data_IF_777258581187
#
_entry.id   IF_777258581187
#
_cell.length_a   1.000
_cell.length_b   1.000
_cell.length_c   1.000
_cell.angle_alpha   90.00
_cell.angle_beta   90.00
_cell.angle_gamma   90.00
#
_symmetry.space_group_name_H-M   'P 1'
#
loop_
_entity.id
_entity.type
_entity.pdbx_description
1 polymer ?
#
# COMPACT_ATOMS: atom_id res chain seq x y z
N UNK A 1 3.39 -5.83 23.90
CA UNK A 1 3.65 -7.11 23.08
C UNK A 1 4.94 -6.38 22.30
N UNK A 2 5.59 -7.76 22.06
CA UNK A 2 6.81 -7.37 21.13
C UNK A 2 6.73 -8.90 20.04
N UNK A 3 6.89 -8.71 18.78
CA UNK A 3 6.87 -9.29 17.64
C UNK A 3 7.13 -10.85 18.01
N UNK A 4 8.23 -10.96 18.71
CA UNK A 4 8.80 -12.44 19.57
C UNK A 4 7.90 -13.02 20.19
N UNK A 5 7.51 -12.62 21.09
CA UNK A 5 6.02 -13.20 21.54
C UNK A 5 5.03 -14.16 20.93
N UNK A 6 4.69 -13.20 19.81
CA UNK A 6 3.76 -13.56 18.78
C UNK A 6 3.89 -14.80 18.35
N UNK A 7 5.53 -14.26 17.28
CA UNK A 7 6.47 -15.89 16.84
C UNK A 7 5.89 -17.42 18.03
N UNK A 8 5.86 -17.11 18.75
CA UNK A 8 6.16 -17.88 20.09
C UNK A 8 4.79 -18.64 20.51
N UNK A 9 3.52 -17.41 20.19
CA UNK A 9 2.26 -17.91 20.75
C UNK A 9 1.70 -19.01 19.80
N UNK A 10 1.03 -19.50 20.94
CA UNK A 10 -0.14 -20.56 20.33
C UNK A 10 -1.49 -20.71 19.25
N UNK A 11 -2.05 -19.36 20.24
CA UNK A 11 -3.41 -18.72 19.83
C UNK A 11 -3.80 -17.50 19.63
N UNK A 12 -4.58 -17.29 18.66
CA UNK A 12 -5.44 -15.86 18.92
C UNK A 12 -6.51 -15.97 19.11
N UNK A 13 -7.46 -14.97 19.81
CA UNK A 13 -8.77 -15.40 19.83
C UNK A 13 -9.50 -13.15 19.12
N UNK A 14 -10.40 -14.05 18.18
CA UNK A 14 -11.70 -12.62 17.78
C UNK A 14 -12.76 -12.99 17.80
N UNK A 15 -13.66 -12.17 17.85
CA UNK A 15 -15.01 -12.94 18.05
C UNK A 15 -15.61 -13.73 16.72
N UNK A 16 -16.69 -14.27 17.17
CA UNK A 16 -17.34 -15.57 16.10
C UNK A 16 -18.84 -14.94 15.65
N UNK A 17 -19.24 -15.09 14.28
CA UNK A 17 -20.42 -14.83 14.14
C UNK A 17 -20.26 -13.89 12.38
N UNK A 18 -20.95 -13.06 12.57
CA UNK A 18 -20.08 -12.04 11.23
C UNK A 18 -18.87 -11.46 11.52
N UNK A 19 -18.22 -11.52 10.53
CA UNK A 19 -17.03 -10.79 10.74
C UNK A 19 -16.77 -10.16 9.36
N UNK A 20 -15.70 -9.22 9.29
CA UNK A 20 -15.22 -7.54 9.04
C UNK A 20 -13.86 -7.66 8.41
N UNK A 21 -13.52 -6.63 7.31
CA UNK A 21 -12.63 -6.56 7.03
C UNK A 21 -11.57 -6.49 7.84
N UNK A 22 -11.33 -5.93 8.97
CA UNK A 22 -10.78 -5.53 10.07
C UNK A 22 -10.25 -6.92 10.96
N UNK A 23 -11.46 -7.38 11.35
CA UNK A 23 -10.83 -9.05 12.11
C UNK A 23 -10.06 -9.85 11.37
N UNK A 24 -10.49 -10.36 10.17
CA UNK A 24 -10.25 -10.87 9.05
C UNK A 24 -8.63 -10.98 8.65
N UNK A 25 -8.43 -9.47 8.13
CA UNK A 25 -7.05 -8.71 8.30
C UNK A 25 -6.35 -9.13 9.08
N UNK A 26 -6.34 -8.62 10.47
CA UNK A 26 -6.20 -9.28 11.78
C UNK A 26 -5.50 -10.44 11.58
N UNK A 27 -6.44 -10.93 11.32
CA UNK A 27 -5.78 -12.61 11.62
C UNK A 27 -4.96 -12.92 10.72
N UNK A 28 -5.17 -12.37 9.17
CA UNK A 28 -4.35 -12.99 8.32
C UNK A 28 -2.85 -12.44 8.77
N UNK A 29 -2.56 -10.57 9.51
CA UNK A 29 -1.08 -10.19 9.75
C UNK A 29 -0.40 -11.32 10.69
N UNK A 30 -1.20 -11.51 11.98
CA UNK A 30 -0.79 -12.61 12.20
C UNK A 30 -0.45 -13.73 12.43
N UNK A 31 -1.03 -14.23 11.26
CA UNK A 31 -0.51 -15.86 10.34
C UNK A 31 0.57 -15.45 9.64
N UNK A 32 0.51 -14.12 9.03
CA UNK A 32 1.91 -14.06 8.27
C UNK A 32 3.47 -13.87 9.29
N UNK A 33 3.12 -13.14 10.73
CA UNK A 33 3.89 -13.36 11.53
C UNK A 33 4.55 -14.65 12.10
N UNK A 34 3.25 -15.34 12.40
CA UNK A 34 3.15 -16.77 13.19
C UNK A 34 2.14 -17.74 11.91
N UNK A 35 2.98 -18.65 10.98
CA UNK A 35 2.11 -19.37 10.68
C UNK A 35 1.63 -20.70 11.22
N UNK A 36 2.04 -20.96 12.47
CA UNK A 36 1.56 -22.04 12.98
C UNK A 36 0.41 -21.40 14.28
N UNK A 37 0.36 -20.04 14.18
CA UNK A 37 -0.62 -19.28 15.38
C UNK A 37 -2.41 -19.91 15.10
N UNK A 38 -2.75 -20.44 16.31
CA UNK A 38 -4.07 -21.27 16.01
C UNK A 38 -4.72 -19.48 16.24
N UNK A 39 -5.83 -19.35 15.28
CA UNK A 39 -7.10 -18.72 15.62
C UNK A 39 -8.47 -19.13 15.70
N UNK A 40 -8.37 -18.88 16.60
CA UNK A 40 -9.87 -19.25 17.56
C UNK A 40 -10.43 -17.94 17.37
N UNK A 41 -12.13 -18.36 17.04
CA UNK A 41 -13.28 -17.43 16.61
C UNK A 41 -14.12 -18.07 18.36
N UNK A 42 -14.42 -16.72 18.64
CA UNK A 42 -15.54 -17.04 20.06
C UNK A 42 -16.41 -15.55 20.71
N UNK A 43 -17.29 -16.19 20.91
CA UNK A 43 -17.62 -14.35 21.51
C UNK A 43 -17.80 -14.26 23.23
N UNK A 44 -17.12 -15.43 23.68
CA UNK A 44 -16.86 -15.26 24.77
C UNK A 44 -15.07 -15.31 25.15
N UNK A 45 -14.29 -14.53 25.98
CA UNK A 45 -12.66 -14.53 26.60
C UNK A 45 -12.92 -15.14 27.50
N UNK A 46 -12.35 -16.75 26.90
CA UNK A 46 -11.77 -17.50 28.05
C UNK A 46 -11.21 -16.44 29.49
N UNK A 47 -11.34 -16.72 31.22
CA UNK A 47 -10.81 -16.17 31.64
C UNK A 47 -9.07 -16.51 31.96
N UNK A 48 -8.81 -17.86 31.60
CA UNK A 48 -7.90 -18.36 31.55
C UNK A 48 -6.95 -18.35 29.98
N UNK A 49 -7.27 -17.28 29.69
CA UNK A 49 -7.05 -17.76 27.76
C UNK A 49 -5.49 -16.78 28.06
N UNK A 50 -4.66 -18.17 27.61
CA UNK A 50 -3.00 -17.94 27.39
C UNK A 50 -2.69 -17.22 25.85
N UNK A 51 -3.43 -16.08 25.04
CA UNK A 51 -3.49 -15.76 23.92
C UNK A 51 -3.34 -14.43 23.71
N UNK A 52 -3.23 -13.58 22.25
CA UNK A 52 -3.49 -12.57 21.95
C UNK A 52 -4.80 -12.58 21.59
N UNK A 53 -5.83 -11.28 22.14
CA UNK A 53 -6.82 -11.07 21.82
C UNK A 53 -6.91 -10.04 21.57
N UNK A 54 -8.14 -10.10 20.11
CA UNK A 54 -8.37 -8.54 19.60
C UNK A 54 -9.56 -8.97 18.84
N UNK A 55 -10.25 -7.63 18.40
CA UNK A 55 -11.44 -7.17 18.14
C UNK A 55 -12.62 -7.93 19.04
N UNK A 56 -12.04 -8.18 19.93
CA UNK A 56 -13.29 -8.35 21.53
C UNK A 56 -12.68 -8.39 22.66
N UNK A 57 -13.15 -8.46 23.77
CA UNK A 57 -13.02 -8.89 24.84
C UNK A 57 -12.18 -7.15 25.79
N UNK A 58 -12.36 -6.28 25.24
CA UNK A 58 -11.82 -4.89 25.55
C UNK A 58 -10.37 -4.42 25.95
N UNK A 59 -9.99 -5.42 25.33
CA UNK A 59 -7.76 -5.13 25.26
C UNK A 59 -7.27 -4.55 24.59
N UNK A 60 -5.92 -4.34 24.90
CA UNK A 60 -5.23 -3.56 23.73
C UNK A 60 -5.77 -3.44 22.60
N UNK A 61 -6.26 -4.45 22.03
CA UNK A 61 -6.34 -4.87 20.41
C UNK A 61 -7.74 -4.62 20.15
N UNK A 62 -8.74 -4.30 20.89
CA UNK A 62 -10.01 -4.35 20.92
C UNK A 62 -10.38 -2.12 20.74
N UNK A 63 -11.06 -2.23 20.05
CA UNK A 63 -11.37 -0.94 19.38
C UNK A 63 -12.97 -0.60 19.63
N UNK A 64 -13.40 -1.07 20.42
CA UNK A 64 -14.89 -0.55 21.20
C UNK A 64 -15.10 0.04 22.12
N UNK A 65 -13.93 0.66 22.49
CA UNK A 65 -14.31 1.31 23.81
C UNK A 65 -14.05 2.83 23.53
N UNK A 66 -14.98 3.70 24.38
CA UNK A 66 -15.25 4.85 24.59
C UNK A 66 -13.68 5.62 24.17
N UNK A 67 -13.05 5.14 24.93
CA UNK A 67 -11.22 6.13 24.92
C UNK A 67 -10.22 5.55 23.84
N UNK A 68 -11.09 4.96 22.44
CA UNK A 68 -10.57 4.13 21.08
C UNK A 68 -9.11 5.01 20.94
N UNK A 69 -8.33 4.48 20.84
CA UNK A 69 -6.84 5.28 20.27
C UNK A 69 -6.67 5.80 18.76
N UNK A 70 -6.60 6.83 18.22
CA UNK A 70 -6.20 7.59 17.17
C UNK A 70 -5.23 8.15 16.60
N UNK A 71 -5.47 8.30 15.04
CA UNK A 71 -3.95 8.51 14.30
C UNK A 71 -4.14 9.95 14.66
N UNK A 72 -2.84 10.62 14.01
CA UNK A 72 -2.49 12.08 13.96
C UNK A 72 -3.68 12.86 13.66
N UNK A 73 -4.52 11.98 12.22
CA UNK A 73 -5.51 13.35 11.75
C UNK A 73 -6.72 12.93 12.79
N UNK A 74 -6.94 12.52 14.05
CA UNK A 74 -7.94 12.16 14.69
C UNK A 74 -8.95 11.08 14.11
N UNK A 75 -8.57 10.18 13.19
CA UNK A 75 -8.92 8.51 12.71
C UNK A 75 -9.14 7.64 13.82
N UNK A 76 -9.50 7.09 13.90
CA UNK A 76 -9.54 5.75 15.43
C UNK A 76 -8.84 5.05 14.65
N UNK A 77 -8.16 3.89 15.29
CA UNK A 77 -7.71 2.88 14.64
C UNK A 77 -8.72 1.58 14.68
N UNK A 78 -8.89 0.70 14.03
CA UNK A 78 -9.47 -0.23 14.72
C UNK A 78 -8.69 -1.73 14.77
N UNK A 79 -9.14 -2.92 14.99
CA UNK A 79 -8.52 -4.16 15.90
C UNK A 79 -7.18 -3.94 15.23
N UNK A 80 -7.26 -4.41 13.12
CA UNK A 80 -6.05 -4.68 12.47
C UNK A 80 -5.43 -3.61 12.27
N UNK A 81 -5.62 -2.16 12.57
CA UNK A 81 -4.91 -0.67 12.52
C UNK A 81 -3.45 -0.81 13.99
N UNK A 82 -4.72 -1.42 15.14
CA UNK A 82 -3.87 -1.41 16.34
C UNK A 82 -2.75 -2.32 16.15
N UNK A 83 -3.32 -3.31 15.78
CA UNK A 83 -2.24 -4.61 15.63
C UNK A 83 -1.07 -4.64 14.99
N UNK A 84 -1.16 -3.89 13.55
CA UNK A 84 -0.20 -3.17 12.40
C UNK A 84 0.73 -2.20 13.01
N UNK A 85 0.02 -1.43 13.93
CA UNK A 85 0.98 -0.21 14.40
C UNK A 85 1.89 -0.78 15.58
N UNK A 86 1.73 -2.15 16.62
CA UNK A 86 2.17 -2.20 17.55
C UNK A 86 3.17 -3.57 16.65
N UNK A 87 3.33 -4.02 15.49
CA UNK A 87 4.13 -4.97 15.06
C UNK A 87 4.57 -4.71 13.82
N UNK A 88 3.96 -4.36 12.64
CA UNK A 88 4.85 -3.61 11.43
C UNK A 88 5.97 -3.15 11.36
N UNK A 89 5.85 -1.81 12.23
CA UNK A 89 7.50 -1.31 11.97
C UNK A 89 8.53 -1.76 12.51
N UNK A 90 8.13 -2.84 13.38
CA UNK A 90 9.82 -3.59 14.21
C UNK A 90 9.61 -5.06 13.26
N UNK A 91 8.77 -5.04 11.77
CA UNK A 91 8.94 -6.20 11.27
C UNK A 91 9.23 -5.57 10.08
N UNK A 92 8.82 -4.44 9.08
CA UNK A 92 9.59 -4.08 8.01
C UNK A 92 10.08 -2.77 7.60
N UNK A 93 10.24 -1.98 9.14
CA UNK A 93 10.35 -0.76 8.81
C UNK A 93 9.45 0.18 8.38
N UNK A 94 10.25 1.59 8.58
CA UNK A 94 9.70 2.91 8.74
C UNK A 94 8.50 2.50 7.54
N UNK A 95 9.55 2.67 6.36
CA UNK A 95 8.67 3.18 4.71
C UNK A 95 7.91 2.13 4.69
N UNK A 96 7.78 0.79 4.83
CA UNK A 96 6.32 -0.30 4.19
C UNK A 96 5.86 -0.35 5.62
N UNK A 97 5.59 0.15 6.63
CA UNK A 97 5.08 0.13 7.73
C UNK A 97 3.66 1.72 7.84
N UNK A 98 4.38 2.71 7.29
CA UNK A 98 3.93 4.02 6.60
C UNK A 98 2.88 3.59 5.48
N UNK A 99 3.46 3.50 4.44
CA UNK A 99 3.31 3.04 3.14
C UNK A 99 1.38 2.44 2.72
N UNK A 100 1.77 1.24 3.72
CA UNK A 100 0.55 -0.33 3.08
C UNK A 100 -0.78 0.67 4.69
N UNK A 101 -0.15 1.09 5.83
CA UNK A 101 -0.95 1.48 6.71
C UNK A 101 -2.01 3.19 5.75
N UNK A 102 -1.04 3.53 5.25
CA UNK A 102 -1.58 4.68 4.13
C UNK A 102 -2.81 4.45 2.96
N UNK A 103 -2.16 2.91 2.44
CA UNK A 103 -2.61 2.36 1.02
C UNK A 103 -3.72 1.73 1.34
N UNK A 104 -4.04 0.99 2.59
CA UNK A 104 -4.80 0.23 3.16
C UNK A 104 -5.10 -0.14 4.13
N UNK A 105 -4.67 0.01 5.14
CA UNK A 105 -5.78 -0.13 6.91
C UNK A 105 -6.43 1.27 7.25
N UNK A 106 -5.74 2.37 6.95
CA UNK A 106 -6.23 3.88 7.40
C UNK A 106 -7.94 3.75 6.99
N UNK A 107 -8.48 3.12 5.56
CA UNK A 107 -9.25 3.14 4.83
C UNK A 107 -10.68 1.67 5.16
N UNK A 108 -9.17 0.56 5.57
CA UNK A 108 -10.55 -0.18 6.27
C UNK A 108 -10.66 -0.29 7.76
N UNK A 109 -9.65 0.70 8.63
CA UNK A 109 -10.39 1.17 9.94
C UNK A 109 -11.22 2.20 9.91
N UNK A 110 -11.78 3.38 9.01
CA UNK A 110 -12.23 4.19 8.75
C UNK A 110 -13.70 3.45 8.30
N UNK A 111 -13.26 2.75 7.60
CA UNK A 111 -14.84 1.70 7.08
C UNK A 111 -15.59 1.07 8.44
N UNK A 112 -14.66 0.31 8.81
CA UNK A 112 -15.17 -0.43 10.06
C UNK A 112 -15.58 0.70 11.25
N UNK A 113 -14.98 1.15 11.71
CA UNK A 113 -15.15 2.21 12.91
C UNK A 113 -16.63 3.57 12.29
N UNK A 114 -17.05 3.52 10.85
CA UNK A 114 -17.62 4.38 10.92
C UNK A 114 -19.40 4.33 9.61
N UNK A 115 -18.74 2.60 9.37
CA UNK A 115 -19.63 2.24 8.11
C UNK A 115 -19.07 3.19 6.66
N UNK A 116 -18.03 3.58 6.51
CA UNK A 116 -18.04 4.12 5.06
C UNK A 116 -17.50 3.12 4.25
N UNK A 117 -17.62 3.62 3.09
CA UNK A 117 -17.07 2.75 1.88
C UNK A 117 -16.44 1.92 1.96
N UNK A 118 -15.63 1.28 1.66
CA UNK A 118 -15.02 -0.02 1.07
C UNK A 118 -15.07 -0.47 0.29
N UNK A 119 -14.51 -0.83 -1.00
CA UNK A 119 -14.38 -2.05 -1.77
C UNK A 119 -13.93 -2.79 -1.29
N UNK A 120 -13.07 -3.27 -1.20
CA UNK A 120 -12.31 -4.45 -0.29
C UNK A 120 -12.79 -5.13 1.17
N UNK A 121 -13.19 -4.16 1.93
CA UNK A 121 -14.22 -4.16 3.07
C UNK A 121 -15.46 -5.09 2.46
N UNK A 122 -15.98 -4.57 1.03
CA UNK A 122 -17.45 -5.10 0.80
C UNK A 122 -17.04 -6.43 0.46
N UNK A 123 -15.35 -7.05 -0.61
CA UNK A 123 -15.25 -7.79 -1.23
C UNK A 123 -15.07 -9.23 0.24
N UNK A 124 -15.04 -8.92 1.23
CA UNK A 124 -14.69 -9.20 2.09
C UNK A 124 -15.80 -10.00 2.71
N UNK A 125 -16.87 -8.94 2.90
CA UNK A 125 -18.41 -9.18 3.35
C UNK A 125 -19.01 -10.61 2.70
N UNK A 126 -18.53 -10.29 1.45
CA UNK A 126 -19.36 -11.31 0.56
C UNK A 126 -19.18 -12.71 1.12
N UNK A 127 -18.20 -12.92 1.73
CA UNK A 127 -17.77 -14.77 2.70
C UNK A 127 -18.57 -15.05 3.46
N UNK A 128 -19.14 -14.02 4.29
CA UNK A 128 -20.31 -14.22 4.92
C UNK A 128 -21.44 -15.12 4.87
N UNK A 129 -21.85 -16.36 5.25
CA UNK A 129 -22.84 -16.87 5.07
C UNK A 129 -24.36 -15.53 5.26
N UNK A 130 -25.57 -16.20 4.90
CA UNK A 130 -26.72 -15.76 5.36
C UNK A 130 -26.78 -16.13 6.74
N UNK A 131 -26.40 -17.63 7.11
CA UNK A 131 -26.41 -17.64 8.25
C UNK A 131 -24.80 -17.65 9.54
N UNK A 132 -25.04 -16.15 10.21
CA UNK A 132 -23.72 -16.21 10.27
C UNK A 132 -23.31 -16.95 11.61
N UNK A 133 -24.10 -17.48 12.04
CA UNK A 133 -23.72 -18.96 13.27
C UNK A 133 -22.56 -19.90 13.09
N UNK A 134 -22.73 -19.84 11.39
CA UNK A 134 -21.93 -21.10 10.80
C UNK A 134 -20.96 -20.61 9.72
N UNK A 135 -19.87 -19.54 9.89
CA UNK A 135 -18.92 -18.65 9.43
C UNK A 135 -17.49 -19.30 9.39
N UNK A 136 -17.17 -20.29 10.44
CA UNK A 136 -15.84 -20.53 10.61
C UNK A 136 -14.75 -20.67 9.47
N UNK A 137 -15.49 -21.82 8.92
CA UNK A 137 -14.83 -21.89 7.34
C UNK A 137 -14.58 -20.89 6.81
N UNK A 138 -15.39 -20.31 5.97
CA UNK A 138 -15.62 -18.73 5.83
C UNK A 138 -15.03 -17.46 5.82
N UNK A 139 -14.48 -17.41 7.28
CA UNK A 139 -13.25 -16.51 7.86
C UNK A 139 -11.87 -16.99 7.68
N UNK A 140 -11.92 -18.26 7.54
CA UNK A 140 -10.78 -18.47 7.32
C UNK A 140 -10.10 -18.79 5.55
N UNK A 141 -11.25 -19.15 5.47
CA UNK A 141 -11.12 -18.50 3.50
C UNK A 141 -10.89 -17.16 3.21
N UNK A 142 -11.62 -16.07 3.68
CA UNK A 142 -11.27 -14.77 3.91
C UNK A 142 -10.25 -14.43 4.22
N UNK A 143 -10.11 -15.15 5.66
CA UNK A 143 -8.63 -14.97 5.97
C UNK A 143 -7.14 -15.23 5.11
N UNK A 144 -7.55 -16.36 4.22
CA UNK A 144 -6.02 -16.66 3.60
C UNK A 144 -6.14 -15.87 2.15
N UNK A 145 -7.29 -15.27 1.84
CA UNK A 145 -7.43 -13.93 1.11
C UNK A 145 -6.77 -13.01 0.72
N UNK A 146 -7.28 -12.27 2.71
CA UNK A 146 -6.69 -11.76 2.86
C UNK A 146 -4.95 -11.29 3.20
N UNK A 147 -4.85 -12.50 3.73
CA UNK A 147 -3.25 -12.74 3.71
C UNK A 147 -2.37 -12.59 2.33
N UNK A 148 -3.05 -13.10 1.33
CA UNK A 148 -2.34 -13.16 -0.17
C UNK A 148 -2.39 -11.73 -0.78
N UNK A 149 -3.53 -10.61 -0.11
CA UNK A 149 -3.30 -9.43 -0.42
C UNK A 149 -2.04 -8.62 0.28
N UNK A 150 -2.28 -9.02 1.34
CA UNK A 150 -1.29 -8.38 2.81
C UNK A 150 0.18 -8.64 1.83
N UNK A 151 0.47 -9.89 1.92
CA UNK A 151 1.93 -10.02 1.92
C UNK A 151 2.48 -9.97 -0.16
N UNK A 152 1.37 -9.64 -0.82
CA UNK A 152 1.57 -8.88 -2.40
C UNK A 152 1.96 -7.64 -1.80
N UNK A 153 1.36 -6.91 -0.98
CA UNK A 153 1.89 -5.66 -0.72
C UNK A 153 2.40 -4.94 -0.15
N UNK A 154 3.41 -5.91 1.20
CA UNK A 154 4.49 -6.35 1.92
C UNK A 154 5.53 -6.38 0.67
N UNK A 155 5.08 -6.79 -0.20
CA UNK A 155 6.63 -7.56 -1.00
C UNK A 155 6.51 -6.43 -2.26
N UNK A 156 5.41 -6.10 -2.48
CA UNK A 156 5.63 -4.80 -3.68
C UNK A 156 6.31 -3.84 -2.84
N UNK A 157 6.06 -3.33 -1.02
CA UNK A 157 6.69 -2.05 -1.05
C UNK A 157 8.33 -2.39 -0.44
N UNK A 158 8.07 -3.55 -0.08
CA UNK A 158 9.92 -3.78 0.19
C UNK A 158 10.69 -3.85 -1.51
N UNK A 159 10.03 -3.88 -2.43
CA UNK A 159 10.93 -3.54 -3.84
C UNK A 159 10.13 -2.26 -4.54
N UNK A 160 9.57 -1.54 -3.58
CA UNK A 160 9.73 -0.04 -3.83
C UNK A 160 10.49 0.81 -2.95
N UNK A 161 10.92 0.34 -1.89
CA UNK A 161 11.98 0.85 -1.08
C UNK A 161 13.37 1.06 -1.79
N UNK A 162 13.67 -0.58 -2.47
CA UNK A 162 15.22 -0.79 -2.81
C UNK A 162 15.37 -0.05 -4.00
N UNK A 163 14.08 0.33 -4.71
CA UNK A 163 13.89 1.37 -6.33
C UNK A 163 14.42 2.74 -5.68
N UNK A 164 13.52 3.25 -4.82
CA UNK A 164 13.68 4.74 -4.31
C UNK A 164 15.45 5.14 -3.97
N UNK A 165 15.97 4.05 -3.64
CA UNK A 165 16.99 4.02 -2.94
C UNK A 165 18.09 4.20 -4.58
N UNK A 166 17.90 3.57 -5.10
CA UNK A 166 18.80 3.53 -6.65
C UNK A 166 18.05 5.23 -7.20
N UNK A 167 16.90 5.29 -7.23
CA UNK A 167 16.19 6.93 -7.90
C UNK A 167 17.09 8.17 -7.40
N UNK A 168 17.27 8.21 -5.63
CA UNK A 168 17.99 8.96 -4.83
C UNK A 168 19.29 8.92 -5.57
N UNK A 169 20.11 8.05 -5.86
CA UNK A 169 21.41 7.95 -5.93
C UNK A 169 21.82 8.57 -7.79
N UNK A 170 20.17 8.30 -8.83
CA UNK A 170 20.32 8.81 -10.01
C UNK A 170 20.34 10.19 -9.81
N UNK A 171 19.11 10.67 -9.11
CA UNK A 171 19.03 12.38 -8.30
C UNK A 171 20.02 13.31 -7.82
N UNK A 172 20.88 12.34 -7.26
CA UNK A 172 22.33 13.05 -6.77
C UNK A 172 23.23 13.21 -7.99
N UNK A 173 23.19 12.11 -8.91
CA UNK A 173 24.13 12.24 -9.83
C UNK A 173 23.89 13.17 -11.33
N UNK A 174 22.36 13.13 -11.35
CA UNK A 174 22.14 14.11 -12.48
C UNK A 174 22.76 15.32 -12.49
N UNK A 175 23.00 16.29 -14.01
CA UNK A 175 23.73 17.16 -14.00
C UNK A 175 21.83 18.20 -14.06
N UNK A 176 21.13 17.67 -14.64
CA UNK A 176 19.97 18.82 -14.54
C UNK A 176 19.09 18.20 -13.73
N UNK A 177 18.67 18.07 -12.48
CA UNK A 177 18.09 17.77 -11.30
C UNK A 177 16.63 17.92 -12.01
N UNK A 178 16.39 18.50 -13.51
CA UNK A 178 15.00 18.55 -13.87
C UNK A 178 14.72 17.30 -14.45
N UNK A 179 15.63 16.57 -15.01
CA UNK A 179 15.31 15.48 -16.06
C UNK A 179 16.34 14.48 -15.14
N UNK A 180 15.56 13.36 -14.78
CA UNK A 180 16.19 11.72 -14.22
C UNK A 180 16.50 11.07 -15.26
N UNK A 181 17.48 10.43 -15.79
CA UNK A 181 17.37 9.19 -16.56
C UNK A 181 18.15 8.07 -15.89
N UNK A 182 16.93 6.91 -15.58
CA UNK A 182 17.16 5.62 -15.21
C UNK A 182 17.51 4.52 -16.66
N UNK A 183 18.50 3.49 -15.48
CA UNK A 183 18.72 2.43 -16.67
C UNK A 183 17.83 1.31 -16.82
N UNK A 184 16.96 1.88 -16.04
CA UNK A 184 16.09 0.80 -15.71
C UNK A 184 14.47 1.59 -15.41
N UNK A 185 12.98 1.21 -15.66
CA UNK A 185 12.11 0.99 -14.58
C UNK A 185 12.23 0.87 -12.95
N UNK A 186 12.28 2.13 -12.71
CA UNK A 186 11.96 2.29 -11.16
C UNK A 186 10.83 2.88 -10.70
N UNK A 187 10.61 2.33 -9.85
CA UNK A 187 9.56 2.92 -8.55
C UNK A 187 9.92 4.03 -7.90
N UNK A 188 9.68 5.80 -8.66
CA UNK A 188 10.13 6.72 -7.96
C UNK A 188 8.88 7.39 -7.40
N UNK A 189 7.64 7.49 -7.63
CA UNK A 189 6.40 8.20 -7.29
C UNK A 189 6.84 8.50 -5.52
N UNK A 190 7.26 8.10 -4.80
CA UNK A 190 7.10 8.36 -3.36
C UNK A 190 8.68 9.23 -2.83
N UNK A 191 9.46 9.39 -3.98
CA UNK A 191 10.68 10.31 -3.86
C UNK A 191 11.04 11.51 -4.97
N UNK A 192 10.88 11.15 -5.93
CA UNK A 192 11.04 12.51 -7.05
C UNK A 192 9.60 13.30 -6.95
N UNK A 193 8.93 13.39 -6.63
CA UNK A 193 8.29 14.65 -6.36
C UNK A 193 8.34 15.47 -5.21
N UNK A 194 8.99 15.12 -4.26
CA UNK A 194 9.48 16.23 -3.43
C UNK A 194 10.80 16.78 -3.71
N UNK A 195 11.60 16.77 -4.77
CA UNK A 195 13.05 17.64 -5.38
C UNK A 195 12.56 18.18 -6.77
N UNK A 196 13.34 18.44 -7.20
CA UNK A 196 13.62 19.19 -8.18
C UNK A 196 13.21 18.73 -9.76
N UNK A 197 12.67 17.17 -9.81
CA UNK A 197 13.04 16.79 -11.06
C UNK A 197 11.10 16.62 -10.99
N UNK A 198 11.32 16.98 -12.93
CA UNK A 198 9.98 17.06 -13.69
C UNK A 198 9.81 16.34 -14.36
N UNK A 199 10.57 15.61 -14.83
CA UNK A 199 10.77 14.27 -15.93
C UNK A 199 11.43 13.72 -15.55
N UNK A 200 10.90 11.98 -15.57
CA UNK A 200 11.93 10.90 -16.00
C UNK A 200 12.03 10.19 -17.32
N UNK A 201 13.09 10.10 -17.41
CA UNK A 201 13.12 8.88 -18.42
C UNK A 201 13.88 7.74 -18.32
N UNK A 202 13.82 6.62 -18.71
CA UNK A 202 13.61 5.38 -19.18
C UNK A 202 13.81 3.91 -19.77
N UNK A 203 14.08 3.11 -19.97
CA UNK A 203 13.77 2.38 -20.94
C UNK A 203 12.46 1.51 -20.91
N UNK A 204 11.68 1.52 -22.28
CA UNK A 204 10.40 1.11 -22.40
C UNK A 204 10.51 -0.16 -22.88
N UNK A 205 9.92 -1.28 -21.62
CA UNK A 205 9.63 -2.30 -21.62
C UNK A 205 8.36 -2.37 -23.49
N UNK A 206 8.23 -1.58 -24.16
CA UNK A 206 8.03 -1.76 -25.70
C UNK A 206 8.72 -1.44 -26.39
N UNK A 207 10.57 -1.35 -26.38
CA UNK A 207 11.21 -1.68 -26.85
C UNK A 207 11.43 0.41 -26.98
N UNK A 208 13.21 0.83 -27.36
CA UNK A 208 13.31 2.28 -27.37
C UNK A 208 12.63 3.04 -25.69
N UNK A 209 13.12 3.96 -25.40
CA UNK A 209 12.73 5.16 -24.17
C UNK A 209 11.27 5.81 -24.30
N UNK A 210 11.00 5.52 -22.71
CA UNK A 210 10.08 6.99 -22.61
C UNK A 210 10.32 7.77 -21.83
N UNK A 211 9.57 8.53 -21.41
CA UNK A 211 9.41 9.42 -20.69
C UNK A 211 7.98 10.21 -19.65
N UNK A 212 8.12 10.47 -18.64
CA UNK A 212 6.92 10.56 -17.91
C UNK A 212 7.41 11.63 -17.29
N UNK A 213 6.49 12.76 -17.01
CA UNK A 213 6.04 13.73 -15.87
C UNK A 213 6.26 13.40 -14.74
N UNK A 214 6.77 14.17 -13.53
CA UNK A 214 6.84 14.01 -12.65
C UNK A 214 5.58 14.27 -11.78
N UNK A 215 4.89 13.88 -10.96
CA UNK A 215 3.85 14.29 -10.14
C UNK A 215 4.32 15.47 -9.19
N UNK A 216 3.10 16.07 -8.65
CA UNK A 216 3.37 17.30 -7.34
C UNK A 216 3.44 16.40 -5.99
N UNK A 217 2.93 15.52 -5.88
CA UNK A 217 2.99 14.39 -4.68
C UNK A 217 2.75 13.53 -5.26
N UNK A 218 2.55 12.01 -3.94
CA UNK A 218 3.01 10.92 -4.35
C UNK A 218 1.31 10.46 -4.06
N UNK A 219 0.58 11.49 -3.95
CA UNK A 219 -0.80 10.76 -3.83
C UNK A 219 -1.95 11.55 -5.39
N UNK A 220 -1.14 12.13 -6.43
CA UNK A 220 -1.86 13.06 -6.63
C UNK A 220 -1.36 12.68 -8.61
N UNK A 221 -2.49 12.40 -9.65
CA UNK A 221 -1.99 12.53 -10.87
C UNK A 221 -1.44 13.58 -11.73
N UNK A 222 -1.75 14.74 -10.66
CA UNK A 222 -1.71 15.97 -11.25
C UNK A 222 0.28 16.23 -11.58
N UNK A 223 0.61 16.23 -13.02
CA UNK A 223 2.21 16.41 -13.12
C UNK A 223 2.23 18.05 -12.75
N UNK A 224 3.92 18.49 -12.63
CA UNK A 224 4.49 19.30 -12.02
C UNK A 224 4.33 20.03 -13.71
N UNK A 225 4.93 19.47 -14.33
CA UNK A 225 4.61 20.01 -15.80
C UNK A 225 3.88 18.63 -17.03
N UNK A 226 3.14 18.89 -17.81
CA UNK A 226 2.42 18.31 -18.64
C UNK A 226 3.79 18.39 -19.77
N UNK A 227 3.44 17.21 -21.14
CA UNK A 227 3.82 17.50 -21.84
C UNK A 227 3.30 18.69 -22.37
N UNK A 228 3.99 18.61 -24.19
CA UNK A 228 3.10 19.91 -24.97
C UNK A 228 1.69 19.45 -25.70
N UNK A 229 0.57 19.90 -25.78
CA UNK A 229 -0.41 20.03 -26.22
C UNK A 229 -0.74 19.26 -27.63
N UNK A 230 0.51 20.14 -28.42
CA UNK A 230 0.71 20.06 -29.65
C UNK A 230 0.74 18.57 -30.22
N UNK A 231 1.91 17.70 -29.67
CA UNK A 231 2.18 16.77 -29.62
C UNK A 231 1.17 15.69 -29.55
N UNK A 232 0.28 15.27 -28.90
CA UNK A 232 -1.01 14.58 -28.76
C UNK A 232 -1.35 14.76 -30.55
N UNK A 233 -2.11 15.58 -31.28
CA UNK A 233 -2.54 15.93 -32.05
C UNK A 233 -1.52 15.62 -33.44
N UNK A 234 0.12 16.52 -33.60
CA UNK A 234 0.86 16.84 -34.25
C UNK A 234 1.93 16.19 -33.59
N UNK A 235 2.44 14.88 -33.45
CA UNK A 235 3.45 14.14 -32.93
C UNK A 235 4.68 14.66 -33.75
N UNK A 236 5.46 15.15 -32.98
CA UNK A 236 7.29 15.43 -33.53
C UNK A 236 7.86 14.24 -34.31
N UNK A 237 8.57 14.42 -35.25
CA UNK A 237 9.42 12.98 -36.00
C UNK A 237 10.14 12.03 -34.98
N UNK A 238 10.85 12.71 -33.76
CA UNK A 238 11.77 11.94 -32.94
C UNK A 238 10.85 10.99 -31.59
N UNK A 239 9.53 11.20 -31.97
CA UNK A 239 8.34 10.71 -30.96
C UNK A 239 7.91 9.80 -32.04
N UNK A 240 7.23 8.71 -31.10
CA UNK A 240 6.44 8.04 -31.87
C UNK A 240 5.06 7.19 -30.77
N UNK A 241 5.23 8.42 -29.97
CA UNK A 241 3.36 7.96 -29.34
C UNK A 241 3.97 9.38 -28.08
N UNK A 242 2.68 9.89 -27.60
CA UNK A 242 2.38 11.06 -26.97
C UNK A 242 1.18 10.84 -26.26
N UNK A 243 1.08 10.47 -24.59
CA UNK A 243 -0.27 9.84 -24.48
C UNK A 243 -1.54 11.63 -24.34
N UNK A 244 -2.61 10.98 -24.76
CA UNK A 244 -3.85 11.76 -24.81
C UNK A 244 -3.71 13.53 -23.81
N UNK A 245 -3.73 12.36 -22.11
CA UNK A 245 -3.44 13.12 -21.02
C UNK A 245 -2.00 14.02 -20.54
N UNK A 246 -1.13 13.89 -21.60
CA UNK A 246 -0.14 14.43 -21.80
C UNK A 246 1.43 14.18 -20.62
N UNK A 247 0.95 12.66 -19.96
CA UNK A 247 1.96 12.61 -18.84
C UNK A 247 2.99 11.18 -19.00
N UNK A 248 3.05 10.70 -20.76
CA UNK A 248 3.57 10.11 -20.92
C UNK A 248 4.13 10.28 -22.25
N UNK A 249 5.50 10.51 -22.58
CA UNK A 249 5.47 10.25 -24.09
C UNK A 249 6.74 9.01 -24.56
N UNK A 250 6.91 8.44 -25.75
CA UNK A 250 8.08 7.69 -26.49
C UNK A 250 8.95 7.74 -27.28
N UNK A 251 9.86 7.45 -27.87
CA UNK A 251 11.05 7.44 -28.55
C UNK A 251 11.53 6.09 -28.97
N UNK A 252 11.94 6.26 -30.69
CA UNK A 252 13.09 4.95 -30.70
C UNK A 252 14.39 4.98 -30.20
N UNK A 253 14.65 5.98 -29.75
CA UNK A 253 16.02 6.37 -29.99
C UNK A 253 15.70 7.17 -28.73
N UNK A 254 17.17 6.87 -27.70
CA UNK A 254 17.52 7.95 -26.50
C UNK A 254 17.94 9.32 -26.84
N UNK A 255 18.76 9.41 -28.08
CA UNK A 255 18.90 11.22 -28.80
C UNK A 255 17.36 11.95 -28.63
N UNK A 256 16.31 10.71 -29.38
CA UNK A 256 15.16 11.49 -29.39
C UNK A 256 14.08 11.78 -28.73
N UNK A 257 14.25 10.99 -27.47
CA UNK A 257 13.24 11.68 -26.36
C UNK A 257 14.25 12.47 -25.46
N UNK A 258 15.49 12.15 -25.30
CA UNK A 258 16.56 13.16 -24.94
C UNK A 258 15.88 14.56 -25.25
N UNK A 259 16.05 14.69 -26.64
CA UNK A 259 15.71 16.03 -27.39
C UNK A 259 13.98 16.55 -26.67
N UNK A 260 13.11 15.28 -27.02
CA UNK A 260 11.68 15.91 -26.66
C UNK A 260 11.39 16.46 -25.00
N UNK A 261 12.17 15.87 -24.34
CA UNK A 261 12.46 16.41 -22.89
C UNK A 261 12.91 17.23 -22.55
N UNK A 262 13.89 17.92 -23.29
CA UNK A 262 14.60 19.30 -23.40
C UNK A 262 13.99 20.21 -23.79
N UNK A 263 13.13 19.89 -24.66
CA UNK A 263 12.53 20.93 -25.21
C UNK A 263 10.91 21.20 -24.54
N UNK A 264 10.40 20.47 -24.05
CA UNK A 264 9.07 20.55 -23.27
C UNK A 264 9.61 21.07 -21.51
N UNK A 265 10.54 21.34 -21.65
CA UNK A 265 11.75 22.07 -20.06
C UNK A 265 11.20 23.60 -20.74
N UNK A 266 11.36 23.96 -21.94
CA UNK A 266 11.08 25.61 -22.40
C UNK A 266 10.00 26.01 -21.57
#
# INVERSE_FOLDING_TARGET
MKVNEIRNMKAALTHAGKFHADDVFGAAFLKIINPKLEIIRSNVVPADFDGLVFDIGMGEFDHHMANNECRSNGQSYAAFGKLWRAFAKDLYGKYIYESIDKKLIEDLDLCDNTGSYNALAIAIDTFNNKDVTDNDDNFFEAMEFAKKILENMINKEKLHEIDILKVKKYYEDAVDKRIIVLDEPLFYKDYLPFTDAIYVVYPSSRGGYAAQGVTIDSNTNKLKKDFPLEWVNNLPPYLRFCHTSRFLIASDTFEGIMHAVREALK
#
